data_IF_950003898049
#
_entry.id   IF_950003898049
#
_cell.length_a   1.000
_cell.length_b   1.000
_cell.length_c   1.000
_cell.angle_alpha   90.00
_cell.angle_beta   90.00
_cell.angle_gamma   90.00
#
_symmetry.space_group_name_H-M   'P 1'
#
loop_
_entity.id
_entity.type
_entity.pdbx_description
1 polymer ?
#
# COMPACT_ATOMS: atom_id res chain seq x y z
N UNK A 1 -8.49 0.06 -24.98
CA UNK A 1 -7.35 0.33 -23.98
C UNK A 1 -8.10 -0.06 -22.35
N UNK A 2 -7.45 -0.45 -21.78
CA UNK A 2 -7.78 -1.11 -20.44
C UNK A 2 -7.97 0.37 -19.51
N UNK A 3 -7.36 1.37 -19.82
CA UNK A 3 -7.46 3.01 -18.43
C UNK A 3 -8.98 3.60 -18.70
N UNK A 4 -9.17 3.34 -17.31
CA UNK A 4 -10.40 4.07 -17.12
C UNK A 4 -10.35 5.53 -15.88
N UNK A 5 -10.88 6.71 -16.43
CA UNK A 5 -10.40 7.42 -15.27
C UNK A 5 -10.88 7.14 -14.06
N UNK A 6 -11.93 5.95 -13.29
CA UNK A 6 -12.92 6.22 -12.76
C UNK A 6 -12.10 4.66 -11.75
N UNK A 7 -10.87 4.29 -12.25
CA UNK A 7 -10.40 3.07 -11.78
C UNK A 7 -9.34 3.64 -10.35
N UNK A 8 -9.36 2.74 -9.37
CA UNK A 8 -8.73 2.87 -8.44
C UNK A 8 -7.20 2.41 -7.90
N UNK A 9 -6.20 2.71 -7.81
CA UNK A 9 -4.55 2.33 -7.67
C UNK A 9 -4.91 2.03 -5.99
N UNK A 10 -4.57 1.04 -5.51
CA UNK A 10 -4.43 0.77 -4.06
C UNK A 10 -2.94 0.90 -4.32
N UNK A 11 -2.28 0.69 -3.33
CA UNK A 11 -0.88 0.43 -2.72
C UNK A 11 -0.89 0.48 -1.58
N UNK A 12 0.24 -0.71 -1.09
CA UNK A 12 0.60 -0.93 0.17
C UNK A 12 2.18 -1.14 0.28
N UNK A 13 2.82 -0.65 1.35
CA UNK A 13 4.40 -0.78 1.40
C UNK A 13 4.86 -1.28 2.63
N UNK A 14 5.61 -2.37 2.72
CA UNK A 14 6.58 -2.55 3.51
C UNK A 14 8.23 -1.64 3.55
N UNK A 15 7.93 -1.61 4.95
CA UNK A 15 9.67 -0.54 5.53
C UNK A 15 10.35 -1.08 6.66
N UNK A 16 11.49 -0.31 6.46
CA UNK A 16 12.25 -0.33 8.22
C UNK A 16 11.74 0.11 9.06
N UNK A 17 10.80 1.29 8.85
CA UNK A 17 10.50 1.84 10.12
C UNK A 17 8.97 2.93 9.67
N UNK A 18 9.33 3.96 10.30
CA UNK A 18 8.41 5.31 9.88
C UNK A 18 8.56 6.59 10.04
N UNK A 19 9.80 6.67 9.84
CA UNK A 19 10.46 8.34 9.20
C UNK A 19 10.94 7.95 8.06
N UNK A 20 10.36 8.49 6.57
CA UNK A 20 10.83 8.32 5.23
C UNK A 20 12.23 9.13 5.13
N UNK A 21 12.76 9.84 6.06
CA UNK A 21 14.34 10.43 5.94
C UNK A 21 15.27 9.71 6.32
N UNK A 22 14.83 8.73 6.91
CA UNK A 22 16.08 7.55 7.48
C UNK A 22 15.64 6.05 7.09
N UNK A 23 14.27 5.69 6.81
CA UNK A 23 13.71 4.65 7.15
C UNK A 23 13.37 4.30 5.38
N UNK A 24 13.93 2.77 4.92
CA UNK A 24 13.75 3.12 3.29
C UNK A 24 12.48 1.80 3.01
N UNK A 25 12.27 1.64 1.50
CA UNK A 25 11.39 0.86 1.55
C UNK A 25 11.83 -0.91 1.09
N UNK A 26 10.90 -1.26 1.42
CA UNK A 26 11.09 -2.97 1.45
C UNK A 26 10.61 -3.94 0.68
N UNK A 27 9.19 -3.30 0.61
CA UNK A 27 8.15 -4.47 -0.48
C UNK A 27 6.97 -3.52 -0.68
N UNK A 28 6.71 -3.37 -2.38
CA UNK A 28 5.40 -2.61 -3.02
C UNK A 28 4.62 -3.45 -3.66
N UNK A 29 3.36 -3.44 -3.05
CA UNK A 29 2.29 -3.88 -4.37
C UNK A 29 1.35 -3.12 -4.64
N UNK A 30 0.36 -3.51 -5.61
CA UNK A 30 -0.49 -2.28 -6.25
C UNK A 30 -1.80 -3.32 -7.10
N UNK A 31 -2.77 -2.63 -6.63
CA UNK A 31 -3.75 -3.84 -6.92
C UNK A 31 -4.63 -2.61 -7.67
N UNK A 32 -5.31 -2.70 -8.71
CA UNK A 32 -6.23 -1.94 -9.00
C UNK A 32 -7.94 -2.63 -9.91
N UNK A 33 -8.88 -1.59 -8.90
CA UNK A 33 -10.02 -1.84 -9.00
C UNK A 33 -10.79 -1.23 -10.16
N UNK A 34 -11.98 -1.41 -10.33
CA UNK A 34 -13.26 -0.45 -10.94
C UNK A 34 -13.55 0.61 -9.74
N UNK A 35 -14.30 1.30 -9.83
CA UNK A 35 -15.36 2.29 -8.79
C UNK A 35 -16.43 1.36 -8.34
N UNK A 36 -16.21 -0.10 -8.13
CA UNK A 36 -17.08 -0.88 -7.31
C UNK A 36 -16.49 -1.43 -6.37
N UNK A 37 -15.00 -1.52 -6.25
CA UNK A 37 -14.18 -2.10 -5.91
C UNK A 37 -14.08 -3.74 -6.45
N UNK A 38 -14.89 -4.01 -7.75
CA UNK A 38 -14.28 -5.57 -8.30
C UNK A 38 -12.92 -5.09 -8.91
N UNK A 39 -11.86 -6.45 -8.42
CA UNK A 39 -10.63 -6.42 -8.95
C UNK A 39 -10.42 -6.71 -10.35
N UNK A 40 -9.39 -5.54 -10.83
CA UNK A 40 -9.11 -5.56 -12.57
C UNK A 40 -7.92 -6.11 -12.69
N UNK A 41 -6.69 -5.72 -11.77
CA UNK A 41 -5.81 -6.58 -12.02
C UNK A 41 -4.92 -6.13 -10.59
N UNK A 42 -3.54 -7.16 -10.59
CA UNK A 42 -2.73 -6.90 -9.40
C UNK A 42 -0.86 -6.70 -10.06
N UNK A 43 0.07 -6.02 -8.95
CA UNK A 43 1.01 -6.07 -10.00
C UNK A 43 1.85 -7.50 -9.27
N UNK A 44 2.99 -8.08 -9.74
CA UNK A 44 3.91 -8.76 -8.86
C UNK A 44 4.10 -8.34 -7.86
N UNK A 45 4.45 -8.45 -6.44
CA UNK A 45 4.82 -8.49 -5.34
C UNK A 45 6.48 -8.01 -5.97
N UNK A 46 6.70 -6.52 -5.18
CA UNK A 46 7.92 -6.41 -5.90
C UNK A 46 8.91 -5.87 -4.53
N UNK A 47 9.98 -6.33 -4.25
CA UNK A 47 11.12 -6.69 -3.11
C UNK A 47 12.16 -5.68 -3.65
N UNK A 48 12.48 -4.28 -2.35
CA UNK A 48 13.46 -3.15 -3.03
C UNK A 48 14.45 -3.76 -2.12
N UNK A 49 16.11 -4.12 -2.84
CA UNK A 49 16.92 -4.76 -2.22
C UNK A 49 17.52 -3.67 -1.19
N UNK A 50 17.92 -3.73 -0.21
CA UNK A 50 18.74 -3.14 1.05
C UNK A 50 19.77 -3.85 1.36
N UNK A 51 20.82 -2.96 2.08
CA UNK A 51 21.99 -3.10 2.54
C UNK A 51 21.97 -3.67 3.61
N UNK A 52 22.61 -4.90 4.58
CA UNK A 52 22.58 -5.75 6.05
C UNK A 52 22.67 -4.50 7.16
N UNK A 53 23.33 -3.53 6.83
CA UNK A 53 23.49 -2.24 7.96
C UNK A 53 22.18 -1.51 7.91
N UNK A 54 21.13 -1.62 6.93
CA UNK A 54 20.46 -0.91 6.74
C UNK A 54 19.07 -1.69 7.74
N UNK A 55 19.28 -3.04 7.55
CA UNK A 55 18.24 -3.90 8.39
C UNK A 55 18.40 -4.13 9.72
N UNK A 56 19.67 -3.69 9.88
CA UNK A 56 20.39 -3.97 11.10
C UNK A 56 19.85 -2.76 12.41
N UNK A 57 19.70 -1.66 11.44
CA UNK A 57 18.82 -0.47 12.10
C UNK A 57 18.05 -0.21 12.57
N UNK A 58 16.86 -1.91 12.25
CA UNK A 58 15.26 -1.38 11.93
C UNK A 58 14.95 -1.71 13.60
N UNK A 59 14.21 -1.53 14.31
CA UNK A 59 13.77 -1.53 15.93
C UNK A 59 13.39 -3.34 15.83
N UNK A 60 13.62 -3.84 16.94
CA UNK A 60 12.85 -5.01 17.43
C UNK A 60 11.37 -5.49 16.39
N UNK A 61 10.21 -4.80 16.45
CA UNK A 61 9.56 -5.22 16.13
C UNK A 61 9.50 -4.80 14.66
N UNK A 62 10.53 -4.34 13.69
CA UNK A 62 10.38 -4.29 12.55
C UNK A 62 11.21 -5.87 12.30
N UNK A 63 12.32 -6.02 13.02
CA UNK A 63 13.42 -7.06 12.64
C UNK A 63 12.31 -8.75 12.73
N UNK A 64 11.18 -8.61 14.00
CA UNK A 64 10.60 -9.79 14.33
C UNK A 64 9.53 -9.78 13.36
N UNK A 65 8.82 -8.88 13.15
CA UNK A 65 8.15 -9.07 12.02
C UNK A 65 8.19 -9.29 10.44
N UNK A 66 9.21 -8.39 9.94
CA UNK A 66 9.96 -8.98 8.29
C UNK A 66 10.39 -9.77 8.75
N UNK A 67 11.29 -10.68 9.81
CA UNK A 67 11.82 -12.16 9.86
C UNK A 67 11.28 -12.98 9.97
N UNK A 68 9.82 -12.60 10.53
CA UNK A 68 8.55 -13.96 10.17
C UNK A 68 8.03 -14.19 9.07
N UNK A 69 7.96 -13.05 8.38
CA UNK A 69 7.16 -13.24 7.26
C UNK A 69 8.22 -14.18 5.98
N UNK A 70 9.12 -13.52 6.00
CA UNK A 70 11.03 -14.04 5.65
C UNK A 70 10.79 -12.86 4.53
N UNK A 71 10.68 -11.79 4.58
CA UNK A 71 10.68 -10.59 3.71
C UNK A 71 12.21 -10.15 4.06
N UNK A 72 12.98 -10.08 5.23
CA UNK A 72 14.50 -10.02 5.41
C UNK A 72 15.24 -10.69 4.42
N UNK A 73 15.20 -11.96 4.55
CA UNK A 73 15.78 -13.12 3.28
C UNK A 73 15.26 -12.42 1.98
N UNK A 74 14.12 -12.36 1.17
CA UNK A 74 13.89 -11.64 0.13
C UNK A 74 14.54 -10.63 -0.57
N UNK A 75 14.78 -9.47 0.48
CA UNK A 75 15.46 -8.35 0.27
C UNK A 75 16.88 -8.28 0.16
N UNK A 76 17.81 -9.09 1.08
CA UNK A 76 19.13 -9.26 0.63
C UNK A 76 19.10 -10.38 -0.59
N UNK A 77 18.42 -10.93 -1.09
CA UNK A 77 18.48 -11.72 -2.51
C UNK A 77 17.75 -10.73 -3.19
N UNK A 78 17.04 -9.69 -3.37
CA UNK A 78 16.09 -8.55 -4.08
C UNK A 78 18.14 -8.18 -5.22
N UNK A 79 17.51 -7.91 -6.32
CA UNK A 79 18.77 -7.35 -7.12
C UNK A 79 18.09 -6.06 -7.84
N UNK A 80 16.90 -5.87 -7.08
CA UNK A 80 15.83 -4.47 -7.64
C UNK A 80 16.01 -2.97 -6.65
N UNK A 81 16.51 -1.81 -6.52
CA UNK A 81 16.76 -0.54 -5.86
C UNK A 81 15.79 0.36 -5.83
N UNK A 82 14.64 1.01 -4.87
CA UNK A 82 13.61 1.93 -4.88
C UNK A 82 13.47 2.53 -6.45
N UNK A 83 14.18 2.90 -7.68
CA UNK A 83 13.57 3.19 -8.66
C UNK A 83 13.48 2.37 -9.43
N UNK A 84 14.18 1.14 -9.60
CA UNK A 84 13.76 0.36 -10.73
C UNK A 84 12.04 -0.25 -10.11
N UNK A 85 12.12 -0.63 -8.90
CA UNK A 85 10.58 -0.59 -8.45
C UNK A 85 10.03 0.12 -8.87
N UNK A 86 9.75 1.59 -8.58
CA UNK A 86 9.09 2.73 -8.63
C UNK A 86 8.81 2.50 -10.02
N UNK A 87 9.71 2.05 -11.05
CA UNK A 87 9.67 2.46 -12.83
C UNK A 87 7.95 0.80 -13.29
N UNK A 88 8.57 -0.35 -12.85
CA UNK A 88 7.56 -1.19 -12.31
C UNK A 88 6.35 -1.46 -12.60
N UNK A 89 6.18 -0.29 -11.19
CA UNK A 89 4.68 -0.08 -10.43
C UNK A 89 4.05 1.29 -11.28
N UNK A 90 4.66 1.95 -11.78
CA UNK A 90 4.21 3.36 -12.47
C UNK A 90 3.95 2.52 -13.99
N UNK A 91 4.76 1.66 -14.59
CA UNK A 91 4.65 1.12 -16.03
C UNK A 91 3.05 0.02 -15.84
N UNK A 92 3.31 -0.44 -14.44
CA UNK A 92 1.88 -1.39 -14.51
C UNK A 92 0.65 -0.58 -14.26
N UNK A 93 0.58 0.60 -13.53
CA UNK A 93 -0.80 1.63 -12.99
C UNK A 93 -0.92 2.21 -14.67
N UNK A 94 0.02 2.63 -15.23
CA UNK A 94 0.01 3.20 -16.82
C UNK A 94 -1.21 2.18 -17.22
N UNK A 95 -1.03 1.18 -17.32
CA UNK A 95 -2.03 -0.07 -17.91
C UNK A 95 -3.48 0.33 -18.14
N UNK A 96 -3.58 1.02 -16.60
CA UNK A 96 -5.20 1.23 -16.10
C UNK A 96 -5.73 2.17 -16.12
N UNK A 97 -4.79 3.41 -15.15
CA UNK A 97 -5.06 4.41 -14.98
C UNK A 97 -4.18 6.05 -15.82
N UNK A 98 -4.92 6.57 -16.12
CA UNK A 98 -4.84 7.90 -16.46
C UNK A 98 -4.22 8.61 -15.46
N UNK A 99 -3.15 9.42 -16.08
CA UNK A 99 -1.91 10.52 -15.11
C UNK A 99 -3.15 11.29 -14.00
N UNK A 100 -2.80 11.15 -13.11
CA UNK A 100 -3.47 11.93 -12.17
C UNK A 100 -4.81 11.91 -11.82
N UNK A 101 -5.84 10.53 -12.18
CA UNK A 101 -7.36 10.37 -11.96
C UNK A 101 -7.01 9.72 -10.43
N UNK A 102 -6.45 8.95 -10.48
CA UNK A 102 -6.73 7.91 -9.36
C UNK A 102 -6.37 8.58 -8.17
N UNK A 103 -6.94 8.88 -6.56
CA UNK A 103 -6.16 9.12 -5.33
C UNK A 103 -5.52 7.83 -5.22
N UNK A 104 -4.41 8.09 -4.36
CA UNK A 104 -3.96 6.91 -4.09
C UNK A 104 -4.56 6.29 -2.82
N UNK A 105 -5.39 5.05 -2.72
CA UNK A 105 -5.86 4.34 -1.97
C UNK A 105 -5.13 3.35 -1.09
N UNK A 106 -5.47 2.94 0.27
CA UNK A 106 -5.07 2.10 1.22
C UNK A 106 -5.51 2.48 2.56
N UNK A 107 -5.24 1.81 3.38
CA UNK A 107 -5.35 2.35 5.05
C UNK A 107 -3.95 2.72 5.94
N UNK A 108 -4.29 4.00 6.33
CA UNK A 108 -3.07 4.92 6.70
C UNK A 108 -2.39 5.37 5.75
N UNK A 109 -2.74 5.90 4.50
CA UNK A 109 -2.15 5.59 3.04
C UNK A 109 -1.08 7.12 2.85
N UNK A 110 -1.39 7.85 4.15
CA UNK A 110 -0.37 9.05 4.30
C UNK A 110 0.78 8.75 4.11
N UNK A 111 0.97 7.30 5.11
CA UNK A 111 2.84 7.25 5.44
C UNK A 111 3.34 6.49 4.32
N UNK A 112 2.56 5.66 3.68
CA UNK A 112 3.30 5.01 1.78
C UNK A 112 3.38 6.61 1.54
N UNK A 113 2.37 7.03 1.73
CA UNK A 113 2.65 8.41 0.52
C UNK A 113 3.94 9.32 0.87
N UNK A 114 4.06 9.37 1.59
CA UNK A 114 5.21 10.29 2.28
C UNK A 114 6.24 9.42 2.08
N UNK A 115 6.79 7.74 2.18
CA UNK A 115 7.50 7.20 1.76
C UNK A 115 7.62 7.10 0.26
N UNK A 116 6.76 7.10 -0.61
CA UNK A 116 6.64 7.32 -2.18
C UNK A 116 7.30 8.79 -2.50
N UNK A 117 6.61 9.80 -2.09
CA UNK A 117 7.37 11.31 -1.90
C UNK A 117 8.98 11.27 -2.33
N UNK A 118 9.36 10.66 -1.16
CA UNK A 118 10.42 10.74 -0.81
C UNK A 118 11.92 9.65 -2.28
N UNK A 119 11.05 8.64 -2.02
CA UNK A 119 11.83 7.27 -2.54
C UNK A 119 11.61 6.73 -3.79
N UNK A 120 10.48 7.54 -4.51
CA UNK A 120 9.70 6.96 -5.71
C UNK A 120 8.68 8.34 -6.14
N UNK A 121 9.69 9.54 -6.56
CA UNK A 121 8.64 10.58 -7.14
C UNK A 121 7.95 10.58 -7.91
N UNK A 122 8.35 10.13 -9.19
CA UNK A 122 7.93 9.60 -10.69
C UNK A 122 6.79 9.34 -10.19
N UNK A 123 6.47 7.97 -9.65
CA UNK A 123 5.45 7.27 -8.83
C UNK A 123 4.57 8.18 -8.33
N UNK A 124 5.11 8.76 -7.45
CA UNK A 124 3.90 9.38 -6.13
C UNK A 124 3.07 10.52 -7.37
N UNK A 125 4.10 11.34 -8.76
CA UNK A 125 3.31 12.39 -9.17
C UNK A 125 2.42 11.63 -10.10
N UNK A 126 2.50 10.68 -11.15
CA UNK A 126 1.58 9.91 -11.07
C UNK A 126 -0.02 10.09 -10.60
N UNK A 127 0.20 10.08 -9.32
CA UNK A 127 -1.42 9.94 -8.22
C UNK A 127 -2.04 11.64 -8.94
N UNK A 128 -3.15 11.11 -8.56
CA UNK A 128 -4.03 12.27 -8.09
C UNK A 128 -3.45 13.38 -6.44
N UNK A 129 -3.77 13.78 -6.54
CA UNK A 129 -3.31 14.78 -5.02
C UNK A 129 -3.73 14.25 -4.36
N UNK A 130 -5.36 13.68 -4.39
CA UNK A 130 -6.11 12.87 -3.18
C UNK A 130 -5.56 11.89 -2.59
N UNK A 131 -6.16 11.30 -1.09
CA UNK A 131 -6.14 10.07 -0.68
C UNK A 131 -7.19 9.02 -0.61
N UNK A 132 -7.29 8.78 -0.95
CA UNK A 132 -8.72 7.23 -0.41
C UNK A 132 -8.39 6.51 0.75
N UNK A 133 -8.34 6.69 1.97
CA UNK A 133 -7.83 6.53 2.95
C UNK A 133 -9.33 5.61 3.96
N UNK A 134 -9.01 4.50 3.84
CA UNK A 134 -10.41 3.40 4.48
C UNK A 134 -9.87 3.99 5.79
N UNK A 135 -8.87 4.13 6.69
CA UNK A 135 -8.38 4.14 7.69
C UNK A 135 -9.49 5.24 8.80
N UNK A 136 -9.88 6.93 7.69
CA UNK A 136 -10.69 7.80 7.65
C UNK A 136 -12.64 7.20 8.14
N UNK A 137 -12.49 6.16 7.52
CA UNK A 137 -13.87 5.25 8.09
C UNK A 137 -13.89 4.56 9.27
N UNK A 138 -12.44 3.61 9.09
CA UNK A 138 -12.45 3.32 11.03
C UNK A 138 -12.62 4.10 11.69
N UNK A 139 -11.78 5.20 11.65
CA UNK A 139 -12.05 6.26 12.78
C UNK A 139 -13.12 6.62 12.77
N UNK A 140 -14.39 7.15 12.07
CA UNK A 140 -15.59 7.73 12.20
C UNK A 140 -16.15 6.33 12.99
N UNK A 141 -16.23 5.17 12.32
CA UNK A 141 -16.99 4.29 12.57
C UNK A 141 -16.86 3.84 13.82
N UNK A 142 -15.64 3.90 14.49
CA UNK A 142 -15.27 3.51 16.34
C UNK A 142 -16.14 4.73 17.15
N UNK A 143 -15.91 6.00 16.56
CA UNK A 143 -17.19 7.22 17.05
C UNK A 143 -18.50 7.27 16.84
N UNK A 144 -19.00 6.72 15.49
CA UNK A 144 -20.11 7.38 15.83
C UNK A 144 -21.07 5.52 15.59
N UNK A 145 -20.46 4.64 15.38
CA UNK A 145 -20.79 3.22 15.42
C UNK A 145 -20.16 2.54 15.89
N UNK A 146 -19.60 2.46 17.13
CA UNK A 146 -18.42 1.42 17.68
C UNK A 146 -18.72 0.19 17.94
N UNK A 147 -19.80 -0.26 17.54
CA UNK A 147 -20.57 -1.76 17.38
C UNK A 147 -19.92 -2.93 16.23
N UNK A 148 -20.45 -1.45 15.10
CA UNK A 148 -19.90 -1.54 13.65
C UNK A 148 -18.62 -2.17 13.17
N UNK A 149 -17.69 -0.96 14.37
CA UNK A 149 -16.61 -1.23 14.45
C UNK A 149 -15.87 -2.41 14.72
N UNK A 150 -16.02 -3.50 15.56
CA UNK A 150 -15.43 -4.63 15.53
C UNK A 150 -16.13 -5.82 14.60
N UNK A 151 -16.58 -5.70 13.74
CA UNK A 151 -17.61 -6.50 12.79
C UNK A 151 -16.50 -6.74 11.57
N UNK A 152 -15.13 -6.03 11.53
CA UNK A 152 -14.38 -6.17 10.65
C UNK A 152 -13.30 -6.70 11.27
N UNK A 153 -12.70 -7.94 11.01
CA UNK A 153 -11.40 -8.49 11.49
C UNK A 153 -10.06 -8.40 10.17
N UNK A 154 -9.07 -8.00 10.92
CA UNK A 154 -7.90 -8.42 9.92
C UNK A 154 -7.30 -9.46 9.97
N UNK A 155 -6.13 -10.06 9.33
CA UNK A 155 -5.27 -11.07 9.53
C UNK A 155 -3.91 -11.32 9.90
N UNK A 156 -3.85 -9.39 9.83
CA UNK A 156 -2.51 -9.14 10.08
C UNK A 156 -1.14 -9.70 9.85
N UNK A 157 -0.97 -10.27 8.49
CA UNK A 157 0.01 -10.97 7.79
C UNK A 157 1.37 -10.09 7.92
N UNK A 158 1.06 -8.79 7.16
CA UNK A 158 1.73 -7.95 7.31
C UNK A 158 2.61 -8.30 5.95
N UNK A 159 2.09 -8.64 4.63
CA UNK A 159 2.75 -8.75 3.40
C UNK A 159 1.83 -7.58 2.62
N UNK A 160 2.69 -7.16 2.00
CA UNK A 160 2.02 -5.95 1.07
C UNK A 160 0.40 -6.23 -0.11
N UNK A 161 0.84 -7.27 -0.59
CA UNK A 161 -0.64 -7.35 -1.28
C UNK A 161 -1.58 -7.95 -0.44
N UNK A 162 -1.54 -8.59 0.49
CA UNK A 162 -2.59 -9.34 1.32
C UNK A 162 -3.34 -8.03 2.34
N UNK A 163 -2.68 -7.11 2.81
CA UNK A 163 -2.87 -5.62 3.25
C UNK A 163 -3.61 -5.32 2.06
N UNK A 164 -3.36 -4.62 1.16
CA UNK A 164 -4.37 -4.28 0.18
C UNK A 164 -5.52 -5.14 0.17
N UNK A 165 -5.68 -6.28 -0.03
CA UNK A 165 -7.11 -6.94 -0.15
C UNK A 165 -7.96 -6.80 1.23
N UNK A 166 -7.41 -6.83 2.04
CA UNK A 166 -7.74 -6.48 3.58
C UNK A 166 -8.55 -4.77 3.29
N UNK A 167 -7.73 -4.10 2.90
CA UNK A 167 -8.12 -2.70 2.61
C UNK A 167 -9.57 -2.62 2.16
N UNK A 168 -9.47 -2.73 0.78
CA UNK A 168 -10.85 -3.51 0.08
C UNK A 168 -11.74 -3.60 0.56
N UNK A 169 -11.54 -5.01 1.35
CA UNK A 169 -12.68 -5.65 2.22
C UNK A 169 -13.11 -4.77 3.27
N UNK A 170 -12.25 -4.19 3.76
CA UNK A 170 -12.83 -3.25 4.67
C UNK A 170 -13.53 -2.08 4.10
N UNK A 171 -13.06 -1.37 3.50
CA UNK A 171 -13.83 -0.81 2.31
C UNK A 171 -15.43 -0.91 2.30
N UNK A 172 -15.53 -2.15 1.57
CA UNK A 172 -16.40 -2.84 1.32
C UNK A 172 -17.66 -2.89 2.07
N UNK A 173 -17.18 -3.24 3.39
CA UNK A 173 -17.26 -3.47 4.81
C UNK A 173 -18.26 -2.03 5.23
N UNK A 174 -17.63 -1.27 5.21
CA UNK A 174 -17.94 0.29 5.40
C UNK A 174 -18.87 0.76 4.52
N UNK A 175 -18.75 0.36 3.49
CA UNK A 175 -19.62 0.74 2.84
C UNK A 175 -21.20 0.37 2.76
N UNK A 176 -21.22 -1.26 3.06
CA UNK A 176 -22.45 -1.75 3.46
C UNK A 176 -22.88 -1.37 4.44
N UNK A 177 -22.38 -1.45 5.38
CA UNK A 177 -22.90 -1.34 7.07
C UNK A 177 -22.95 -0.08 7.58
N UNK A 178 -21.81 0.98 7.23
CA UNK A 178 -21.43 1.84 8.17
C UNK A 178 -22.28 3.25 7.03
N UNK A 179 -21.83 3.55 5.61
CA UNK A 179 -22.33 4.85 5.26
C UNK A 179 -23.74 4.75 4.63
N UNK A 180 -24.31 3.66 4.64
CA UNK A 180 -25.63 3.46 4.56
C UNK A 180 -26.60 4.01 5.30
#
# INVERSE_FOLDING_TARGET
>A
MLQDQNNLAWIDMEMTGLNPDTDRILEVAMVITDSNLNIIAESPVLVVNQSASILDSMDDWNKSTHGRSGLIEKVLQSTQNENSVSQQVLSFMKEYIPVKTSPMCGNSICQDRRFMARWMPDLEEYFHYRNLDVSTLKELCKRWKPDLSKGFKKSGKHEALADIHESIDELKYYRDCFIK
#
